data_IF_429042943646
#
_entry.id   IF_429042943646
#
_cell.length_a   1.000
_cell.length_b   1.000
_cell.length_c   1.000
_cell.angle_alpha   90.00
_cell.angle_beta   90.00
_cell.angle_gamma   90.00
#
_symmetry.space_group_name_H-M   'P 1'
#
loop_
_entity.id
_entity.type
_entity.pdbx_description
1 polymer ?
#
# COMPACT_ATOMS: atom_id res chain seq x y z
N UNK A 1 -72.50 -31.03 10.43
CA UNK A 1 -71.60 -30.27 11.42
C UNK A 1 -70.47 -30.12 10.32
N UNK A 2 -70.07 -29.39 9.89
CA UNK A 2 -68.79 -28.87 8.91
C UNK A 2 -67.80 -28.34 9.41
N UNK A 3 -66.96 -29.27 10.19
CA UNK A 3 -65.54 -28.41 10.90
C UNK A 3 -64.66 -27.41 9.88
N UNK A 4 -64.67 -26.47 9.70
CA UNK A 4 -63.23 -25.53 9.10
C UNK A 4 -62.60 -25.30 9.72
N UNK A 5 -62.00 -25.91 9.55
CA UNK A 5 -60.34 -25.80 9.63
C UNK A 5 -59.93 -24.45 8.60
N UNK A 6 -59.62 -23.45 8.87
CA UNK A 6 -59.12 -22.63 8.04
C UNK A 6 -57.30 -22.86 8.79
N UNK A 7 -56.62 -23.04 8.13
CA UNK A 7 -55.32 -23.05 8.32
C UNK A 7 -54.92 -22.02 7.08
N UNK A 8 -54.22 -21.29 8.17
CA UNK A 8 -53.64 -19.86 7.85
C UNK A 8 -52.25 -20.17 7.73
N UNK A 9 -51.59 -21.15 6.45
CA UNK A 9 -50.63 -21.01 6.32
C UNK A 9 -49.95 -19.44 6.09
N UNK A 10 -49.27 -19.40 7.45
CA UNK A 10 -48.34 -18.04 7.33
C UNK A 10 -47.30 -17.93 6.81
N UNK A 11 -47.36 -17.44 5.35
CA UNK A 11 -46.25 -17.38 4.64
C UNK A 11 -45.03 -16.42 5.33
N UNK A 12 -44.25 -16.82 6.10
CA UNK A 12 -43.13 -15.24 6.38
C UNK A 12 -42.17 -15.92 5.45
N UNK A 13 -42.84 -14.66 4.84
CA UNK A 13 -41.07 -13.86 3.68
C UNK A 13 -40.26 -13.54 4.59
N UNK A 14 -39.15 -14.10 4.76
CA UNK A 14 -38.39 -13.81 5.58
C UNK A 14 -37.25 -12.95 3.86
N UNK A 15 -37.85 -11.51 4.15
CA UNK A 15 -37.15 -11.22 2.98
C UNK A 15 -35.34 -10.71 4.17
N UNK A 16 -34.36 -11.49 3.83
CA UNK A 16 -33.10 -11.49 3.45
C UNK A 16 -32.49 -10.20 3.14
N UNK A 17 -32.76 -9.40 3.57
CA UNK A 17 -31.72 -8.11 3.23
C UNK A 17 -30.33 -8.89 3.14
N UNK A 18 -30.04 -8.72 1.63
CA UNK A 18 -28.81 -8.81 1.69
C UNK A 18 -28.24 -7.56 1.57
N UNK A 19 -27.79 -6.65 2.56
CA UNK A 19 -26.98 -5.81 2.76
C UNK A 19 -25.76 -6.00 1.93
N UNK A 20 -25.97 -5.66 0.92
CA UNK A 20 -24.43 -5.69 0.35
C UNK A 20 -23.30 -4.70 1.36
N UNK A 21 -22.62 -4.89 1.66
CA UNK A 21 -21.61 -3.68 2.15
C UNK A 21 -21.05 -3.32 1.02
N UNK A 22 -20.89 -2.28 0.80
CA UNK A 22 -19.65 -2.09 -0.03
C UNK A 22 -18.67 -2.05 0.61
N UNK A 23 -17.69 -3.09 0.33
CA UNK A 23 -16.57 -2.59 0.96
C UNK A 23 -15.30 -2.04 0.79
N UNK A 24 -15.36 -0.45 1.17
CA UNK A 24 -14.38 0.32 0.88
C UNK A 24 -13.20 -0.76 1.27
N UNK A 25 -11.93 -0.16 0.48
CA UNK A 25 -10.72 -0.85 0.65
C UNK A 25 -10.28 0.01 1.77
N UNK A 26 -9.90 -0.78 2.70
CA UNK A 26 -9.12 -0.66 4.08
C UNK A 26 -7.82 0.04 3.39
N UNK A 27 -6.78 0.85 4.37
CA UNK A 27 -5.36 1.19 4.08
C UNK A 27 -4.60 -0.30 3.84
N UNK A 28 -4.92 -0.89 4.50
CA UNK A 28 -4.16 -2.68 5.06
C UNK A 28 -4.78 -3.16 3.58
N UNK A 29 -5.37 -3.26 2.53
CA UNK A 29 -5.50 -3.67 1.73
C UNK A 29 -4.53 -3.74 0.49
N UNK A 30 -3.48 -2.50 0.67
CA UNK A 30 -2.75 -2.20 -0.32
C UNK A 30 -1.66 -1.97 0.77
N UNK A 31 -0.33 -2.47 -0.15
CA UNK A 31 1.01 -2.51 0.18
C UNK A 31 2.11 -1.77 -1.08
N UNK A 32 3.27 -1.31 -0.44
CA UNK A 32 4.12 -0.82 -1.13
C UNK A 32 5.06 -2.02 -1.20
N UNK A 33 5.80 -2.54 -2.33
CA UNK A 33 6.79 -3.46 -1.88
C UNK A 33 7.88 -2.92 -3.13
N UNK A 34 9.47 -2.88 -2.62
CA UNK A 34 10.63 -2.45 -3.01
C UNK A 34 10.50 -3.52 -4.15
N UNK A 35 10.86 -2.57 -5.60
CA UNK A 35 11.34 -3.72 -6.77
C UNK A 35 13.11 -4.08 -6.98
N UNK A 36 13.62 -3.37 -6.46
CA UNK A 36 14.80 -4.01 -6.24
C UNK A 36 15.39 -4.40 -4.20
N UNK A 37 15.45 -5.02 -3.67
CA UNK A 37 16.26 -5.14 -2.39
C UNK A 37 17.66 -4.58 -1.95
N UNK A 38 18.49 -4.95 -3.25
CA UNK A 38 19.78 -4.16 -2.82
C UNK A 38 19.74 -3.30 -4.30
N UNK A 39 20.74 -2.04 -3.65
CA UNK A 39 20.94 -0.98 -4.07
C UNK A 39 21.97 -0.24 -4.51
N UNK A 40 23.23 0.15 -5.74
CA UNK A 40 24.72 0.15 -5.89
C UNK A 40 24.46 1.57 -4.77
N UNK A 41 25.42 1.85 -4.22
CA UNK A 41 26.06 2.98 -3.71
C UNK A 41 26.15 3.95 -4.84
N UNK A 42 25.43 4.97 -4.76
CA UNK A 42 25.66 5.89 -5.50
C UNK A 42 25.31 7.28 -5.29
N UNK A 43 25.78 8.58 -6.05
CA UNK A 43 25.07 9.91 -5.40
C UNK A 43 23.58 10.01 -6.16
N UNK A 44 23.27 9.35 -7.19
CA UNK A 44 21.96 9.83 -7.98
C UNK A 44 21.70 8.02 -7.96
N UNK A 45 21.37 7.54 -6.77
CA UNK A 45 20.29 6.31 -7.13
C UNK A 45 19.05 6.40 -7.09
N UNK A 46 18.33 5.40 -7.34
CA UNK A 46 16.85 5.44 -7.80
C UNK A 46 16.07 4.16 -6.74
N UNK A 47 15.34 4.31 -5.64
CA UNK A 47 14.67 3.61 -5.19
C UNK A 47 13.31 3.48 -5.60
N UNK A 48 12.76 2.49 -6.07
CA UNK A 48 11.07 2.44 -6.75
C UNK A 48 10.19 1.25 -5.58
N UNK A 49 9.52 1.49 -5.93
CA UNK A 49 8.51 0.61 -5.13
C UNK A 49 7.37 0.83 -6.20
N UNK A 50 6.48 -0.38 -5.65
CA UNK A 50 5.52 -0.84 -6.40
C UNK A 50 4.08 -0.86 -5.19
N UNK A 51 3.40 -0.05 -5.36
CA UNK A 51 2.15 -0.28 -4.87
C UNK A 51 1.13 -1.17 -5.75
N UNK A 52 0.40 -2.04 -4.61
CA UNK A 52 -0.49 -3.43 -4.95
C UNK A 52 -1.98 -3.46 -3.68
N UNK A 53 -2.56 -3.34 -4.80
CA UNK A 53 -4.39 -4.03 -4.04
C UNK A 53 -4.05 -5.23 -3.74
N UNK A 54 -3.90 -5.87 -2.23
CA UNK A 54 -3.59 -7.12 -2.14
C UNK A 54 -4.45 -7.68 -2.39
N UNK A 55 -6.15 -7.14 -2.86
CA UNK A 55 -7.14 -7.78 -3.21
C UNK A 55 -7.22 -8.41 -4.37
N UNK A 56 -6.71 -7.65 -5.12
CA UNK A 56 -6.86 -8.08 -6.60
C UNK A 56 -5.25 -8.30 -7.27
N UNK A 57 -3.87 -7.84 -6.70
CA UNK A 57 -2.46 -7.89 -7.01
C UNK A 57 -2.42 -7.30 -8.07
N UNK A 58 -3.11 -6.18 -8.75
CA UNK A 58 -2.97 -5.56 -9.34
C UNK A 58 -2.10 -4.43 -9.14
N UNK A 59 -1.58 -3.38 -9.69
CA UNK A 59 -0.84 -2.10 -9.38
C UNK A 59 -1.35 -0.91 -9.39
N UNK A 60 -1.43 -0.37 -8.23
CA UNK A 60 -2.25 1.02 -8.32
C UNK A 60 -1.30 2.30 -8.60
N UNK A 61 -2.24 2.81 -9.77
CA UNK A 61 -1.24 4.16 -10.67
C UNK A 61 -1.70 5.57 -10.00
N UNK A 62 -2.74 5.52 -9.42
CA UNK A 62 -3.57 6.59 -8.83
C UNK A 62 -3.43 7.15 -7.47
N UNK A 63 -1.98 6.66 -6.67
CA UNK A 63 -1.68 7.15 -5.60
C UNK A 63 -0.89 8.24 -5.23
N UNK A 64 -0.98 9.43 -4.15
CA UNK A 64 -0.19 10.68 -4.05
C UNK A 64 0.41 10.25 -2.94
N UNK A 65 1.98 10.37 -2.98
CA UNK A 65 2.57 9.70 -1.69
C UNK A 65 3.19 11.30 -1.47
N UNK A 66 2.63 11.62 -0.23
CA UNK A 66 2.90 13.13 0.21
C UNK A 66 4.11 12.82 1.44
N UNK A 67 4.58 11.99 1.94
CA UNK A 67 5.43 11.54 3.03
C UNK A 67 6.82 10.74 2.44
N UNK A 68 7.94 11.09 2.48
CA UNK A 68 9.05 9.91 2.50
C UNK A 68 10.35 10.24 3.35
N UNK A 69 10.98 9.21 3.90
CA UNK A 69 12.14 9.33 4.77
C UNK A 69 12.88 8.16 4.32
N UNK A 70 14.33 8.23 3.96
CA UNK A 70 15.07 7.47 3.80
C UNK A 70 16.22 7.65 5.08
N UNK A 71 16.59 6.62 5.69
CA UNK A 71 17.42 6.32 7.04
C UNK A 71 18.56 5.37 6.76
N UNK A 72 19.12 4.97 7.73
CA UNK A 72 20.09 3.65 8.28
C UNK A 72 19.78 3.40 9.43
N UNK A 73 18.07 3.54 10.02
CA UNK A 73 17.75 2.53 10.99
C UNK A 73 18.10 0.97 11.16
N UNK A 74 18.31 0.25 9.87
CA UNK A 74 18.69 -1.31 10.33
C UNK A 74 20.06 -1.41 10.89
N UNK A 75 21.01 -0.47 10.44
CA UNK A 75 22.15 -0.26 10.98
C UNK A 75 22.38 0.57 12.70
N UNK A 76 21.22 0.77 13.18
CA UNK A 76 21.11 1.80 14.74
C UNK A 76 21.27 2.76 14.09
N UNK A 77 21.28 3.68 13.21
CA UNK A 77 21.69 4.89 12.78
C UNK A 77 20.78 5.85 11.95
N UNK A 78 19.64 5.64 12.55
CA UNK A 78 18.35 6.35 12.31
C UNK A 78 18.61 7.73 11.98
N UNK A 79 19.17 8.49 12.24
CA UNK A 79 19.78 9.85 12.50
C UNK A 79 20.51 10.23 11.25
N UNK A 80 20.80 9.33 10.39
CA UNK A 80 21.93 9.03 9.00
C UNK A 80 20.54 9.43 8.23
N UNK A 81 20.08 10.27 7.70
CA UNK A 81 19.32 10.43 6.53
C UNK A 81 19.25 11.01 5.48
N UNK A 82 18.91 10.51 4.64
CA UNK A 82 18.70 11.66 2.70
C UNK A 82 17.90 11.90 2.13
N UNK A 83 17.76 12.49 1.26
CA UNK A 83 16.49 13.58 0.56
C UNK A 83 16.14 12.23 -0.33
N UNK A 84 15.05 11.95 -0.77
CA UNK A 84 13.94 11.47 -1.65
C UNK A 84 13.43 12.38 -2.57
N UNK A 85 13.67 12.53 -3.85
CA UNK A 85 12.85 13.29 -4.88
C UNK A 85 12.23 12.45 -5.69
N UNK A 86 10.78 12.81 -5.54
CA UNK A 86 10.19 12.13 -6.98
C UNK A 86 10.50 12.53 -8.34
N UNK A 87 10.69 10.94 -8.88
CA UNK A 87 10.82 10.96 -10.51
C UNK A 87 9.72 10.68 -11.49
N UNK A 88 9.57 11.11 -12.59
CA UNK A 88 8.57 10.76 -13.58
C UNK A 88 8.34 9.22 -13.19
N UNK A 89 7.33 8.40 -13.33
CA UNK A 89 7.43 7.24 -13.75
C UNK A 89 6.29 7.14 -15.26
N UNK A 90 6.76 6.17 -15.42
CA UNK A 90 6.54 5.57 -17.51
C UNK A 90 5.55 3.98 -16.80
N UNK A 91 6.05 2.84 -15.86
CA UNK A 91 5.11 1.72 -15.32
C UNK A 91 4.00 2.46 -14.52
N UNK A 92 2.75 2.15 -14.85
CA UNK A 92 1.52 1.88 -13.40
C UNK A 92 2.18 1.40 -12.71
N UNK A 93 1.53 1.99 -11.21
CA UNK A 93 2.15 1.33 -9.98
C UNK A 93 2.91 1.72 -9.24
N UNK A 94 4.02 1.76 -10.23
CA UNK A 94 5.82 1.79 -9.75
C UNK A 94 5.81 3.36 -9.91
N UNK A 95 6.53 4.03 -8.22
CA UNK A 95 6.89 5.22 -7.95
C UNK A 95 8.22 5.27 -7.98
N UNK A 96 9.17 6.00 -8.63
CA UNK A 96 10.92 5.81 -8.35
C UNK A 96 11.13 7.26 -7.49
N UNK A 97 11.76 7.18 -6.81
CA UNK A 97 12.60 7.86 -6.32
C UNK A 97 14.08 8.18 -6.12
N UNK A 98 14.51 9.39 -6.61
CA UNK A 98 15.97 9.89 -6.39
C UNK A 98 16.35 10.02 -5.45
N UNK A 99 18.07 9.43 -5.11
CA UNK A 99 18.19 9.76 -3.66
C UNK A 99 19.97 9.60 -3.33
N UNK A 100 20.51 10.13 -2.33
CA UNK A 100 22.09 10.07 -2.12
C UNK A 100 21.91 8.70 -1.34
N UNK A 101 22.72 7.64 -1.93
CA UNK A 101 23.13 6.36 -1.13
C UNK A 101 24.71 6.58 -0.63
N UNK A 102 25.39 7.22 -0.05
CA UNK A 102 26.85 7.43 0.39
C UNK A 102 27.37 6.68 1.01
N UNK A 103 26.84 5.29 1.65
CA UNK A 103 27.09 4.32 2.39
C UNK A 103 26.69 3.15 2.47
N UNK A 104 27.42 1.89 2.11
CA UNK A 104 26.86 0.84 2.31
C UNK A 104 25.93 0.50 3.66
N UNK A 105 25.72 -0.57 3.07
CA UNK A 105 24.88 -1.15 4.36
C UNK A 105 23.31 -1.00 4.24
N UNK A 106 22.66 -1.50 5.72
CA UNK A 106 21.04 -1.57 5.91
C UNK A 106 20.17 -0.26 5.47
N UNK A 107 19.56 0.32 5.12
CA UNK A 107 18.95 1.60 4.33
C UNK A 107 16.99 1.15 4.78
N UNK A 108 16.61 1.87 5.35
CA UNK A 108 15.14 2.40 5.22
C UNK A 108 14.37 2.93 4.41
N UNK A 109 13.70 2.84 3.62
CA UNK A 109 12.87 3.39 2.97
C UNK A 109 11.46 3.73 3.51
N UNK A 110 10.94 4.86 4.12
CA UNK A 110 9.54 5.06 4.75
C UNK A 110 9.10 5.20 3.60
N UNK A 111 7.50 5.57 3.29
CA UNK A 111 6.83 6.19 2.69
C UNK A 111 5.33 5.97 2.76
N UNK A 112 4.54 6.71 2.54
CA UNK A 112 3.31 7.44 2.92
C UNK A 112 2.41 8.11 1.88
N UNK A 113 1.55 7.55 1.72
CA UNK A 113 0.97 7.79 0.41
C UNK A 113 -1.11 7.85 0.93
N UNK A 114 -1.65 8.59 0.18
CA UNK A 114 -3.20 8.37 -0.43
C UNK A 114 -3.61 7.73 -1.30
N UNK A 115 -4.53 7.33 -1.31
CA UNK A 115 -5.11 6.57 -2.72
C UNK A 115 -6.84 7.23 -2.79
N UNK A 116 -6.43 7.80 -3.92
CA UNK A 116 -7.49 8.32 -4.76
C UNK A 116 -9.06 7.42 -4.45
N UNK A 117 -9.59 8.63 -4.08
CA UNK A 117 -11.35 7.46 -3.51
C UNK A 117 -11.10 7.00 -2.16
N UNK A 118 -10.06 6.89 -1.21
CA UNK A 118 -10.33 5.83 -0.22
C UNK A 118 -9.67 6.28 1.10
N UNK A 119 -10.25 6.54 2.07
CA UNK A 119 -10.37 6.79 3.24
C UNK A 119 -8.85 6.00 3.90
N UNK A 120 -8.12 7.17 4.59
CA UNK A 120 -7.14 6.80 5.19
C UNK A 120 -5.57 7.00 4.57
N UNK A 121 -4.35 6.43 5.31
CA UNK A 121 -3.17 6.64 4.46
C UNK A 121 -2.18 5.51 4.79
N UNK A 122 -2.18 5.07 3.26
CA UNK A 122 -1.16 4.06 3.60
C UNK A 122 0.36 4.16 3.88
N UNK A 123 1.16 3.34 4.73
CA UNK A 123 2.28 3.78 5.69
C UNK A 123 3.01 2.58 5.10
N UNK A 124 4.19 2.34 4.31
CA UNK A 124 5.21 1.18 4.63
C UNK A 124 6.68 1.51 4.76
N UNK A 125 7.40 0.91 5.69
CA UNK A 125 8.56 1.06 6.12
C UNK A 125 9.52 -0.06 5.27
N UNK A 126 10.15 -0.17 4.15
CA UNK A 126 10.84 -1.05 3.67
C UNK A 126 12.19 -1.09 3.74
N UNK A 127 13.24 -1.90 4.17
CA UNK A 127 14.09 -2.45 4.16
C UNK A 127 14.99 -3.01 3.15
N UNK A 128 15.96 -1.94 2.32
CA UNK A 128 17.02 -2.93 1.73
C UNK A 128 18.51 -2.60 2.46
N UNK A 129 19.33 -2.72 1.18
CA UNK A 129 20.82 -3.42 1.28
C UNK A 129 21.47 -2.13 0.36
N UNK A 130 22.04 -1.32 0.44
CA UNK A 130 23.32 -0.54 -0.15
C UNK A 130 24.36 -1.42 -0.14
N UNK A 131 24.79 -1.65 -1.55
CA UNK A 131 26.41 -2.42 -2.31
C UNK A 131 27.23 -1.83 -2.83
N UNK A 132 28.29 -2.24 -2.60
CA UNK A 132 29.07 -1.20 -4.00
C UNK A 132 28.96 -1.66 -5.36
#
# INVERSE_FOLDING_TARGET
MKNYRSLFAGLALASTFLSASLANAAPSDYEFQLVKNEIQKADAAVIAVKLIDKRSGNPVDHAVIFATRVDMQPDGMEMMTTPATAMPTTEPGIYSFRTNLPMEGGWRFSVAAKVQGEDGTIENKLVFKVVQ
#
